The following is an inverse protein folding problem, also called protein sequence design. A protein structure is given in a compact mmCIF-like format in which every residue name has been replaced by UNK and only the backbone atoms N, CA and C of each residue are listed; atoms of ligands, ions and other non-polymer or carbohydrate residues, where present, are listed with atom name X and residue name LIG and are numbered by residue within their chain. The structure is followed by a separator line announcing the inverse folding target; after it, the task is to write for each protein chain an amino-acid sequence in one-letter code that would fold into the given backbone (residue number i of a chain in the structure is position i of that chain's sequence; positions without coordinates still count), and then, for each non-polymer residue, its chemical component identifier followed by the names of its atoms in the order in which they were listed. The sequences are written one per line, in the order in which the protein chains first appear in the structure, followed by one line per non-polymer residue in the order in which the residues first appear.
data_IF_153722701902
#
_entry.id   IF_153722701902
#
_cell.length_a   1.000
_cell.length_b   1.000
_cell.length_c   1.000
_cell.angle_alpha   90.00
_cell.angle_beta   90.00
_cell.angle_gamma   90.00
#
_symmetry.space_group_name_H-M   'P 1'
#
loop_
_entity.id
_entity.type
_entity.pdbx_description
1 polymer ?
#
# COMPACT_ATOMS: atom_id res chain seq x y z
N UNK A 1 -12.05 5.05 0.26
CA UNK A 1 -11.18 5.12 -1.15
C UNK A 1 -10.41 6.84 -1.27
N UNK A 2 -10.58 7.12 -0.08
CA UNK A 2 -9.54 8.37 0.12
C UNK A 2 -8.59 9.31 0.52
N UNK A 3 -8.03 8.16 1.16
CA UNK A 3 -6.46 8.31 1.47
C UNK A 3 -5.19 7.74 0.85
N UNK A 4 -5.62 6.49 -0.14
CA UNK A 4 -4.78 6.25 -1.44
C UNK A 4 -4.31 7.46 -2.33
N UNK A 5 -5.56 8.15 -2.66
CA UNK A 5 -5.46 9.14 -3.29
C UNK A 5 -4.58 10.03 -2.89
N UNK A 6 -4.63 10.82 -1.53
CA UNK A 6 -3.85 11.65 -0.79
C UNK A 6 -2.62 11.35 -1.13
N UNK A 7 -2.13 9.78 -0.55
CA UNK A 7 -0.86 9.49 -0.38
C UNK A 7 -0.45 9.78 -2.00
N UNK A 8 -0.59 9.17 -3.02
CA UNK A 8 -0.63 9.22 -4.32
C UNK A 8 -0.38 10.73 -4.54
N UNK A 9 -1.42 11.90 -4.45
CA UNK A 9 -0.85 13.53 -4.78
C UNK A 9 0.17 13.55 -4.01
N UNK A 10 0.08 13.00 -2.68
CA UNK A 10 1.55 13.92 -1.88
C UNK A 10 2.28 13.61 -2.57
N UNK A 11 3.00 11.89 -2.41
CA UNK A 11 4.41 11.09 -3.17
C UNK A 11 4.53 12.31 -4.39
N UNK A 12 3.04 12.40 -5.46
CA UNK A 12 4.00 12.93 -6.84
C UNK A 12 4.25 14.70 -6.63
N UNK A 13 4.08 15.10 -5.75
CA UNK A 13 4.36 16.68 -5.40
C UNK A 13 5.97 16.78 -4.36
N UNK A 14 6.53 15.59 -3.75
CA UNK A 14 7.46 15.59 -3.00
C UNK A 14 8.83 14.62 -3.72
N UNK A 15 8.32 13.91 -4.99
CA UNK A 15 9.77 13.24 -5.52
C UNK A 15 11.06 13.83 -5.75
N UNK A 16 11.28 15.41 -5.99
CA UNK A 16 12.26 15.90 -6.31
C UNK A 16 13.41 16.15 -5.32
N UNK A 17 12.84 15.92 -3.68
CA UNK A 17 14.28 15.55 -2.75
C UNK A 17 13.99 14.18 -1.67
N UNK A 18 12.78 13.91 -1.36
CA UNK A 18 12.54 12.50 -0.47
C UNK A 18 12.18 11.21 -1.04
N UNK A 19 12.25 10.31 -0.32
CA UNK A 19 11.87 8.96 -0.73
C UNK A 19 10.28 8.57 -0.01
N UNK A 20 8.86 8.76 0.12
CA UNK A 20 8.18 8.52 0.48
C UNK A 20 7.94 7.54 0.86
N UNK A 21 7.25 6.49 1.81
CA UNK A 21 6.65 5.30 1.77
C UNK A 21 5.22 5.40 2.55
N UNK A 22 4.25 4.32 2.06
CA UNK A 22 3.12 4.16 2.67
C UNK A 22 2.92 2.72 2.53
N UNK A 23 3.03 2.35 4.27
CA UNK A 23 2.44 1.16 4.19
C UNK A 23 1.45 0.77 4.93
N UNK A 24 0.60 -0.43 4.20
CA UNK A 24 -0.81 -0.79 3.93
C UNK A 24 -1.17 -2.49 4.75
N UNK A 25 -1.74 -2.71 5.37
CA UNK A 25 -2.46 -3.60 5.82
C UNK A 25 -3.82 -4.28 5.51
N UNK A 26 -3.93 -5.62 5.25
CA UNK A 26 -5.24 -5.96 4.84
C UNK A 26 -6.16 -5.62 5.70
N UNK A 27 -7.21 -5.60 5.76
CA UNK A 27 -8.21 -5.78 6.40
C UNK A 27 -9.12 -7.54 6.39
N UNK A 28 -9.15 -7.76 8.28
CA UNK A 28 -9.46 -8.89 7.72
C UNK A 28 -11.15 -9.29 7.89
N UNK A 29 -11.52 -8.72 7.64
CA UNK A 29 -13.29 -8.33 7.39
C UNK A 29 -13.57 -8.07 5.74
N UNK A 30 -13.82 -9.06 4.94
CA UNK A 30 -14.50 -8.50 3.88
C UNK A 30 -15.59 -7.52 3.61
N UNK A 31 -15.02 -6.53 3.12
CA UNK A 31 -16.49 -5.55 3.06
C UNK A 31 -17.78 -5.99 1.89
N UNK A 32 -19.22 -6.54 2.84
CA UNK A 32 -19.92 -7.06 1.84
C UNK A 32 -20.01 -6.25 0.73
N UNK A 33 -19.81 -6.93 -0.52
CA UNK A 33 -20.03 -6.81 -1.55
C UNK A 33 -21.43 -6.47 -1.85
N UNK A 34 -21.92 -5.11 -2.54
CA UNK A 34 -23.14 -4.85 -2.52
C UNK A 34 -23.53 -5.87 -3.85
N UNK A 35 -24.57 -6.50 -3.17
CA UNK A 35 -25.35 -7.53 -3.82
C UNK A 35 -25.48 -7.11 -5.50
N UNK A 36 -25.00 -7.04 -6.20
CA UNK A 36 -25.38 -6.65 -7.24
C UNK A 36 -24.24 -7.20 -8.64
N UNK A 37 -23.19 -8.05 -8.18
CA UNK A 37 -22.46 -8.92 -8.90
C UNK A 37 -21.84 -10.16 -9.01
N UNK A 38 -22.14 -11.05 -10.35
CA UNK A 38 -22.33 -12.48 -9.60
C UNK A 38 -20.83 -13.49 -9.86
N UNK A 39 -19.65 -11.96 -9.35
CA UNK A 39 -18.36 -12.48 -8.80
C UNK A 39 -18.04 -12.16 -6.89
N UNK A 40 -18.69 -13.05 -6.50
CA UNK A 40 -18.69 -13.00 -5.29
C UNK A 40 -16.85 -12.91 -4.85
N UNK A 41 -16.01 -11.67 -5.19
CA UNK A 41 -14.80 -11.74 -4.35
C UNK A 41 -15.29 -11.23 -3.26
N UNK A 42 -14.24 -11.68 -2.38
CA UNK A 42 -13.48 -11.29 -0.84
C UNK A 42 -13.36 -10.58 -0.98
N UNK A 43 -13.93 -8.88 -0.91
CA UNK A 43 -13.43 -7.67 -1.20
C UNK A 43 -12.44 -7.16 0.43
N UNK A 44 -11.58 -8.01 0.32
CA UNK A 44 -10.55 -7.44 1.26
C UNK A 44 -10.20 -6.01 0.68
N UNK A 45 -10.13 -5.34 1.89
CA UNK A 45 -9.63 -4.01 1.97
C UNK A 45 -8.19 -3.35 2.17
N UNK A 46 -7.19 -2.64 1.42
CA UNK A 46 -5.56 -2.44 1.78
C UNK A 46 -6.31 -0.73 2.89
N UNK A 47 -5.77 -1.09 4.04
CA UNK A 47 -6.02 0.08 5.15
C UNK A 47 -4.65 0.40 5.03
N UNK A 48 -4.65 1.86 4.97
CA UNK A 48 -2.94 2.35 5.08
C UNK A 48 -2.98 2.45 6.76
N UNK A 49 -1.74 2.05 7.14
CA UNK A 49 -1.41 2.18 8.19
C UNK A 49 -0.77 3.32 8.88
N UNK A 50 0.41 3.59 7.56
CA UNK A 50 1.32 4.49 8.00
C UNK A 50 2.22 5.10 6.63
N UNK A 51 2.25 6.71 6.68
CA UNK A 51 3.15 7.63 5.99
C UNK A 51 4.44 7.70 6.49
N UNK A 52 5.50 7.26 5.81
CA UNK A 52 6.95 7.31 6.41
C UNK A 52 7.51 8.46 4.97
N UNK A 53 7.65 9.99 5.54
CA UNK A 53 9.02 10.79 4.94
C UNK A 53 10.04 11.41 5.11
N UNK A 54 10.61 10.49 6.24
CA UNK A 54 11.67 10.44 7.00
C UNK A 54 12.35 9.24 6.52
N UNK A 55 13.38 9.19 5.95
CA UNK A 55 14.59 7.82 6.45
C UNK A 55 13.51 6.65 6.13
N UNK A 56 12.74 6.56 5.00
CA UNK A 56 11.93 5.16 4.69
C UNK A 56 12.99 3.88 4.85
N UNK A 57 13.41 3.43 6.40
CA UNK A 57 14.35 2.07 6.14
C UNK A 57 13.83 0.91 5.01
N UNK A 58 14.65 0.20 4.67
CA UNK A 58 14.99 -0.94 3.77
C UNK A 58 14.55 -0.31 2.01
N UNK A 59 14.98 0.58 1.95
CA UNK A 59 15.20 0.70 0.62
C UNK A 59 15.74 -0.04 -0.38
N UNK A 60 17.18 -0.22 0.16
CA UNK A 60 18.02 -1.13 -0.48
C UNK A 60 17.93 -2.55 -0.33
N UNK A 61 17.06 -3.49 0.46
CA UNK A 61 17.14 -4.57 1.10
C UNK A 61 15.78 -4.81 0.18
N UNK A 62 15.05 -4.28 -0.03
CA UNK A 62 13.77 -4.76 -0.87
C UNK A 62 14.11 -5.68 -1.73
N UNK A 63 14.78 -5.06 -3.33
CA UNK A 63 15.59 -5.84 -4.08
C UNK A 63 15.97 -7.12 -3.50
N UNK A 64 16.78 -7.26 -2.21
CA UNK A 64 17.88 -8.12 -1.92
C UNK A 64 16.44 -9.69 -1.50
N UNK A 65 15.70 -9.12 -0.46
CA UNK A 65 14.62 -9.84 -0.05
C UNK A 65 13.85 -10.64 -1.09
N UNK A 66 13.45 -10.32 -2.70
CA UNK A 66 13.05 -11.08 -3.61
C UNK A 66 14.13 -11.97 -3.50
N UNK A 67 15.45 -12.13 -4.29
CA UNK A 67 16.64 -13.10 -3.93
C UNK A 67 16.56 -14.09 -3.29
N UNK A 68 16.32 -13.77 -2.19
CA UNK A 68 16.67 -14.32 -1.43
C UNK A 68 14.95 -15.51 -0.97
N UNK A 69 14.09 -14.98 -1.72
CA UNK A 69 12.78 -15.90 -1.59
C UNK A 69 12.65 -16.56 -2.64
N UNK A 70 13.45 -16.45 -3.70
CA UNK A 70 13.26 -17.46 -5.00
C UNK A 70 14.13 -17.99 -4.90
N UNK A 71 15.19 -18.52 -3.95
CA UNK A 71 16.58 -19.32 -3.58
C UNK A 71 16.07 -20.68 -2.88
#
# INVERSE_FOLDING_TARGET
MTSQQTCLRYIKQFVKKEQPKCDYMLENSPKAASSTSPSNLCCYTWKQVEFNTIASGFGWLGPVSSDIHSG
#
